data_IF_777649701757
#
_entry.id   IF_777649701757
#
_cell.length_a   1.000
_cell.length_b   1.000
_cell.length_c   1.000
_cell.angle_alpha   90.00
_cell.angle_beta   90.00
_cell.angle_gamma   90.00
#
_symmetry.space_group_name_H-M   'P 1'
#
loop_
_entity.id
_entity.type
_entity.pdbx_description
1 polymer ?
#
# COMPACT_ATOMS: atom_id res chain seq x y z
N UNK A 1 -13.30 -19.12 8.01
CA UNK A 1 -12.43 -18.43 7.44
C UNK A 1 -12.66 -17.37 7.02
N UNK A 2 -11.94 -16.69 7.44
CA UNK A 2 -12.29 -14.75 7.82
C UNK A 2 -12.10 -14.62 5.81
N UNK A 3 -13.35 -13.71 5.35
CA UNK A 3 -13.24 -13.40 4.21
C UNK A 3 -12.46 -12.19 3.50
N UNK A 4 -11.22 -11.77 4.17
CA UNK A 4 -10.20 -11.24 3.70
C UNK A 4 -9.05 -12.00 3.74
N UNK A 5 -8.88 -13.02 4.52
CA UNK A 5 -8.05 -14.45 4.45
C UNK A 5 -8.14 -15.21 2.86
N UNK A 6 -9.78 -15.43 2.56
CA UNK A 6 -9.70 -16.10 1.64
C UNK A 6 -9.57 -14.87 0.30
N UNK A 7 -9.72 -13.85 -0.11
CA UNK A 7 -9.14 -12.79 -0.59
C UNK A 7 -7.81 -12.92 -0.88
N UNK A 8 -7.23 -12.93 0.29
CA UNK A 8 -5.27 -12.76 0.29
C UNK A 8 -5.02 -14.26 -0.39
N UNK A 9 -5.90 -15.20 -0.55
CA UNK A 9 -5.03 -16.32 -0.71
C UNK A 9 -5.58 -16.77 -2.41
N UNK A 10 -6.68 -15.87 -2.87
CA UNK A 10 -6.96 -15.62 -4.08
C UNK A 10 -6.47 -14.56 -5.20
N UNK A 11 -5.40 -13.75 -4.68
CA UNK A 11 -4.94 -12.63 -5.01
C UNK A 11 -3.32 -13.32 -5.39
N UNK A 12 -2.92 -13.71 -4.27
CA UNK A 12 -1.66 -15.28 -3.86
C UNK A 12 -1.77 -16.19 -5.56
N UNK A 13 -2.43 -17.51 -5.30
CA UNK A 13 -2.86 -17.85 -6.37
C UNK A 13 -2.88 -17.46 -7.94
N UNK A 14 -3.72 -16.30 -7.83
CA UNK A 14 -3.53 -15.81 -9.08
C UNK A 14 -2.30 -14.98 -9.83
N UNK A 15 -1.71 -14.35 -8.97
CA UNK A 15 -0.33 -14.21 -9.04
C UNK A 15 0.58 -15.21 -9.86
N UNK A 16 0.52 -16.46 -8.54
CA UNK A 16 1.41 -17.40 -9.33
C UNK A 16 0.49 -18.09 -10.18
N UNK A 17 -0.36 -18.48 -10.67
CA UNK A 17 -0.87 -18.64 -11.67
C UNK A 17 -0.04 -17.71 -13.05
N UNK A 18 -0.69 -16.33 -12.84
CA UNK A 18 0.04 -15.48 -13.86
C UNK A 18 1.96 -16.13 -14.09
N UNK A 19 2.37 -16.11 -13.07
CA UNK A 19 3.97 -16.07 -13.29
C UNK A 19 3.95 -17.27 -13.83
N UNK A 20 3.57 -18.34 -13.49
CA UNK A 20 3.10 -20.07 -14.38
C UNK A 20 3.44 -19.90 -15.74
N UNK A 21 2.36 -19.38 -16.09
CA UNK A 21 2.05 -18.98 -17.78
C UNK A 21 2.86 -18.35 -18.63
N UNK A 22 3.95 -17.77 -17.28
CA UNK A 22 4.47 -16.42 -18.01
C UNK A 22 5.86 -16.01 -17.57
N UNK A 23 6.70 -17.01 -16.77
CA UNK A 23 8.02 -17.01 -15.97
C UNK A 23 9.31 -16.03 -16.63
N UNK A 24 8.94 -15.63 -17.59
CA UNK A 24 9.81 -14.88 -18.49
C UNK A 24 8.99 -13.33 -18.75
N UNK A 25 7.70 -13.46 -18.73
CA UNK A 25 7.07 -12.29 -19.26
C UNK A 25 6.60 -11.05 -18.32
N UNK A 26 7.28 -9.61 -19.20
CA UNK A 26 7.24 -8.37 -18.12
C UNK A 26 7.83 -7.35 -19.08
N UNK A 27 7.10 -6.66 -20.16
CA UNK A 27 6.99 -5.88 -20.81
C UNK A 27 7.49 -5.00 -20.02
N UNK A 28 8.71 -3.62 -20.07
CA UNK A 28 8.58 -2.76 -19.22
C UNK A 28 7.32 -1.84 -19.40
N UNK A 29 6.76 -1.62 -18.37
CA UNK A 29 5.94 -0.35 -18.36
C UNK A 29 6.06 1.00 -17.64
N UNK A 30 5.97 2.13 -18.19
CA UNK A 30 6.10 3.42 -17.36
C UNK A 30 5.39 3.04 -16.44
N UNK A 31 5.79 3.78 -15.05
CA UNK A 31 5.17 3.85 -13.40
C UNK A 31 3.93 4.77 -13.61
N UNK A 32 2.65 4.21 -13.45
CA UNK A 32 1.66 5.31 -13.61
C UNK A 32 1.23 7.00 -12.81
N UNK A 33 2.36 6.60 -12.19
CA UNK A 33 2.92 8.26 -11.68
C UNK A 33 4.39 8.43 -12.19
N UNK A 34 4.52 9.87 -11.23
CA UNK A 34 5.81 10.48 -11.09
C UNK A 34 6.05 10.00 -9.53
N UNK A 35 7.77 9.88 -9.44
CA UNK A 35 8.11 9.46 -8.47
C UNK A 35 8.61 10.57 -7.48
N UNK A 36 9.44 11.66 -8.18
CA UNK A 36 9.52 12.81 -7.43
C UNK A 36 8.23 13.49 -6.87
N UNK A 37 6.95 13.29 -7.87
CA UNK A 37 6.17 13.83 -6.72
C UNK A 37 5.24 13.12 -5.38
N UNK A 38 5.22 13.99 -4.35
CA UNK A 38 4.58 13.56 -3.37
C UNK A 38 2.91 12.94 -3.45
N UNK A 39 2.59 12.14 -2.75
CA UNK A 39 1.18 11.63 -2.08
C UNK A 39 0.71 11.41 -0.70
N UNK A 40 -0.48 11.50 -0.47
CA UNK A 40 -0.51 11.73 0.93
C UNK A 40 -1.35 9.55 0.84
N UNK A 41 -0.77 9.18 2.29
CA UNK A 41 -1.09 8.14 2.90
C UNK A 41 -1.55 8.13 3.95
N UNK A 42 -2.44 7.70 4.79
CA UNK A 42 -2.71 7.47 6.09
C UNK A 42 -2.52 5.74 6.36
N UNK A 43 -1.05 6.09 7.45
CA UNK A 43 -1.04 4.18 8.30
C UNK A 43 -0.34 4.71 9.26
N UNK A 44 0.84 4.04 10.11
CA UNK A 44 1.00 3.42 11.14
C UNK A 44 2.64 3.33 10.65
N UNK A 45 3.75 3.97 11.01
CA UNK A 45 4.98 3.72 10.69
C UNK A 45 5.36 3.01 12.32
N UNK A 46 6.48 1.94 11.99
CA UNK A 46 6.20 0.93 12.91
C UNK A 46 8.15 0.92 13.01
N UNK A 47 8.52 0.47 13.65
CA UNK A 47 9.87 -0.64 13.58
C UNK A 47 9.62 -1.86 13.51
N UNK A 48 10.55 -2.63 12.48
CA UNK A 48 9.88 -3.56 11.92
C UNK A 48 11.05 -4.50 12.89
N UNK A 49 9.84 -5.63 13.34
CA UNK A 49 10.59 -6.84 14.58
C UNK A 49 11.76 -7.50 13.78
N UNK A 50 12.81 -7.85 14.58
CA UNK A 50 13.83 -8.79 13.97
C UNK A 50 13.37 -9.92 13.03
N UNK A 51 12.33 -10.56 13.26
CA UNK A 51 12.41 -11.42 12.34
C UNK A 51 11.90 -10.73 10.97
N UNK A 52 11.40 -9.35 10.66
CA UNK A 52 10.88 -8.79 9.89
C UNK A 52 12.26 -8.27 9.18
N UNK A 53 13.35 -7.45 9.54
CA UNK A 53 14.22 -7.01 9.57
C UNK A 53 15.12 -7.74 8.70
N UNK A 54 14.99 -8.93 9.31
CA UNK A 54 15.95 -10.40 8.60
C UNK A 54 15.42 -10.22 7.30
N UNK A 55 14.10 -10.25 6.83
CA UNK A 55 13.51 -10.86 5.99
C UNK A 55 14.00 -9.60 4.87
N UNK A 56 14.04 -8.21 5.50
CA UNK A 56 14.27 -7.12 4.35
C UNK A 56 15.73 -7.60 4.19
N UNK A 57 16.76 -7.92 5.06
CA UNK A 57 17.82 -7.86 5.12
C UNK A 57 18.34 -8.76 4.19
N UNK A 58 17.52 -10.38 3.59
CA UNK A 58 17.82 -10.95 2.89
C UNK A 58 16.99 -10.10 1.42
N UNK A 59 15.84 -9.73 1.30
CA UNK A 59 15.64 -8.89 0.44
C UNK A 59 16.68 -8.24 -0.35
N UNK A 60 16.89 -7.50 0.68
CA UNK A 60 18.66 -6.40 0.14
C UNK A 60 19.65 -6.81 -0.27
N UNK A 61 20.38 -8.12 -0.22
CA UNK A 61 21.10 -9.13 -0.80
C UNK A 61 20.86 -9.58 -1.45
N UNK A 62 19.70 -10.21 -1.90
CA UNK A 62 19.06 -10.98 -3.52
C UNK A 62 18.55 -9.42 -4.82
N UNK A 63 18.71 -8.51 -4.16
CA UNK A 63 18.49 -7.18 -5.53
C UNK A 63 19.58 -6.71 -4.89
N UNK A 64 21.12 -7.36 -4.35
CA UNK A 64 22.17 -6.21 -4.54
C UNK A 64 22.65 -6.31 -5.66
N UNK A 65 22.52 -6.36 -6.89
CA UNK A 65 22.91 -6.25 -8.00
C UNK A 65 21.67 -5.67 -9.24
N UNK A 66 20.15 -5.74 -9.05
CA UNK A 66 18.98 -6.00 -9.17
C UNK A 66 18.62 -4.43 -9.16
N UNK A 67 19.23 -3.62 -10.00
CA UNK A 67 19.12 -1.97 -10.10
C UNK A 67 17.52 -1.45 -10.45
N UNK A 68 16.64 -2.88 -10.68
CA UNK A 68 15.30 -2.85 -11.24
C UNK A 68 14.64 -2.91 -10.09
N UNK A 69 15.12 -3.15 -8.71
CA UNK A 69 14.13 -3.50 -7.78
C UNK A 69 15.12 -2.72 -6.34
N UNK A 70 13.28 -2.12 -6.27
CA UNK A 70 13.18 -1.12 -5.02
C UNK A 70 13.09 -1.80 -3.99
N UNK A 71 13.50 -1.85 -2.89
CA UNK A 71 13.54 -2.38 -1.37
C UNK A 71 13.07 -1.74 -0.73
N UNK A 72 11.98 -1.79 0.44
CA UNK A 72 11.80 -0.20 1.40
C UNK A 72 12.79 -0.65 2.44
N UNK A 73 13.43 0.55 2.60
CA UNK A 73 14.26 0.54 3.83
C UNK A 73 13.94 0.65 5.38
N UNK A 74 14.33 0.13 6.56
CA UNK A 74 13.69 0.13 7.89
C UNK A 74 13.26 1.07 8.04
N UNK A 75 13.86 2.66 7.95
CA UNK A 75 13.42 3.74 8.42
C UNK A 75 12.03 4.48 7.57
N UNK A 76 11.92 3.67 6.54
CA UNK A 76 10.64 3.62 5.62
C UNK A 76 9.66 2.88 6.20
N UNK A 77 9.44 1.94 6.59
CA UNK A 77 8.72 0.65 6.50
C UNK A 77 7.09 1.39 7.89
N UNK A 78 6.63 1.29 6.86
CA UNK A 78 5.16 1.65 7.59
C UNK A 78 3.93 0.92 7.13
N UNK A 79 3.04 0.23 7.71
CA UNK A 79 1.03 -0.05 6.78
C UNK A 79 0.44 1.25 6.56
N UNK A 80 0.38 0.89 5.37
CA UNK A 80 -0.84 2.06 5.03
C UNK A 80 -1.98 1.24 4.82
N UNK A 81 -3.05 1.70 5.68
CA UNK A 81 -4.17 1.63 5.66
C UNK A 81 -5.16 2.34 4.57
N UNK A 82 -4.97 3.63 4.34
CA UNK A 82 -5.58 4.36 3.46
C UNK A 82 -4.76 5.17 2.47
N UNK A 83 -4.47 4.87 1.12
CA UNK A 83 -3.81 5.94 0.80
C UNK A 83 -4.81 7.59 -0.07
N UNK A 84 -4.58 8.51 0.39
CA UNK A 84 -5.44 9.72 0.39
C UNK A 84 -5.58 10.12 -1.05
N UNK A 85 -4.27 10.10 -1.72
CA UNK A 85 -4.00 10.77 -3.20
C UNK A 85 -3.31 9.90 -3.76
N UNK A 86 -3.25 10.31 -5.69
CA UNK A 86 -2.27 10.26 -6.16
C UNK A 86 -0.64 10.80 -5.66
N UNK A 87 0.23 10.44 -6.07
CA UNK A 87 1.65 11.46 -6.39
C UNK A 87 1.21 12.79 -7.71
N UNK A 88 1.41 13.92 -6.61
CA UNK A 88 0.65 14.91 -7.43
C UNK A 88 1.15 16.35 -7.33
N UNK A 89 2.03 16.71 -6.34
CA UNK A 89 1.96 17.60 -5.73
C UNK A 89 4.26 17.43 -5.33
N UNK A 90 4.46 18.64 -5.64
CA UNK A 90 6.41 18.24 -5.99
C UNK A 90 7.01 18.74 -4.83
N UNK A 91 6.38 19.39 -3.90
CA UNK A 91 6.45 19.76 -2.37
C UNK A 91 5.20 19.59 -1.51
N UNK A 92 6.01 19.90 -0.17
CA UNK A 92 4.80 20.07 0.93
C UNK A 92 3.92 21.41 1.02
N UNK A 93 4.77 22.36 0.22
CA UNK A 93 4.17 23.77 0.18
C UNK A 93 3.00 23.82 -0.56
N UNK A 94 2.99 22.70 -1.86
CA UNK A 94 2.04 22.96 -2.45
C UNK A 94 0.73 22.01 -2.47
N UNK A 95 0.92 21.66 -1.10
CA UNK A 95 -0.32 20.66 -0.61
C UNK A 95 -1.37 21.49 -0.66
N UNK A 96 -2.69 21.02 -1.27
CA UNK A 96 -4.08 22.20 -1.31
C UNK A 96 -4.73 22.53 0.21
N UNK A 97 -4.94 23.52 0.18
CA UNK A 97 -5.14 24.11 1.92
C UNK A 97 -6.39 23.34 2.57
N UNK A 98 -7.00 22.27 1.94
CA UNK A 98 -7.60 21.13 2.32
C UNK A 98 -6.59 20.35 3.29
N UNK A 99 -6.31 20.00 3.07
CA UNK A 99 -4.95 19.49 3.88
C UNK A 99 -4.79 19.68 5.55
N UNK A 100 -5.32 20.65 6.18
CA UNK A 100 -5.77 21.12 7.31
C UNK A 100 -6.97 20.06 7.78
N UNK A 101 -7.80 20.04 7.03
CA UNK A 101 -8.91 19.40 7.01
C UNK A 101 -8.37 17.91 7.05
N UNK A 102 -7.79 17.62 6.59
CA UNK A 102 -7.24 15.60 7.17
C UNK A 102 -6.51 15.97 8.28
N UNK A 103 -5.79 16.64 8.75
CA UNK A 103 -5.34 16.84 10.17
C UNK A 103 -6.05 16.49 11.10
N UNK A 104 -6.98 17.75 10.96
CA UNK A 104 -8.22 17.61 11.60
C UNK A 104 -8.93 16.50 12.26
N UNK A 105 -9.40 16.00 10.83
CA UNK A 105 -10.24 14.69 10.94
C UNK A 105 -9.30 13.63 11.26
N UNK A 106 -7.86 13.67 11.07
CA UNK A 106 -7.10 12.18 11.68
C UNK A 106 -6.63 12.58 13.00
N UNK A 107 -6.79 13.74 13.85
CA UNK A 107 -6.49 13.92 15.16
C UNK A 107 -7.95 13.62 15.71
N UNK A 108 -9.26 13.91 15.23
CA UNK A 108 -10.46 13.18 15.95
C UNK A 108 -10.61 11.53 15.79
N UNK A 109 -10.47 11.34 14.97
CA UNK A 109 -11.18 9.91 14.47
C UNK A 109 -9.89 8.70 14.77
N UNK A 110 -8.94 9.19 14.48
CA UNK A 110 -6.87 7.70 14.55
C UNK A 110 -6.62 8.15 15.62
N UNK A 111 -7.06 9.33 16.75
CA UNK A 111 -6.21 9.60 18.22
C UNK A 111 -6.37 8.66 19.12
N UNK A 112 -5.34 8.36 19.67
CA UNK A 112 -5.24 7.15 20.86
C UNK A 112 -5.57 5.64 20.76
N UNK A 113 -5.73 5.48 19.05
CA UNK A 113 -5.93 3.70 18.48
C UNK A 113 -4.82 2.98 18.68
N UNK A 114 -4.70 2.13 19.17
CA UNK A 114 -3.51 1.28 19.13
C UNK A 114 -4.03 -0.10 17.96
N UNK A 115 -3.88 0.33 16.99
CA UNK A 115 -3.78 -0.09 15.49
C UNK A 115 -3.76 -1.83 16.12
N UNK A 116 -4.45 -2.85 15.23
CA UNK A 116 -3.78 -4.19 15.13
C UNK A 116 -3.52 -4.46 14.13
N UNK A 117 -2.80 -5.23 13.73
CA UNK A 117 -2.65 -6.01 12.55
C UNK A 117 -2.35 -7.96 12.54
N UNK A 118 -2.97 -8.51 12.36
CA UNK A 118 -2.64 -10.06 12.64
C UNK A 118 -2.86 -10.55 11.14
N UNK A 119 -2.09 -11.95 11.17
CA UNK A 119 -2.13 -13.21 9.92
C UNK A 119 -1.48 -12.34 8.52
N UNK A 120 0.08 -12.00 9.18
CA UNK A 120 1.24 -11.32 8.17
C UNK A 120 1.12 -12.26 7.07
N UNK A 121 0.93 -11.80 5.95
CA UNK A 121 1.52 -12.53 4.94
C UNK A 121 1.89 -11.53 3.51
N UNK A 122 3.01 -12.88 2.91
CA UNK A 122 3.57 -12.29 2.18
C UNK A 122 2.84 -12.62 1.00
N UNK A 123 2.50 -11.16 0.61
CA UNK A 123 2.00 -11.54 -1.44
C UNK A 123 2.36 -10.64 -2.15
N UNK A 124 2.68 -11.28 -3.42
CA UNK A 124 3.00 -11.05 -4.92
C UNK A 124 2.05 -10.60 -5.27
N UNK A 125 2.09 -9.31 -6.19
CA UNK A 125 1.46 -8.86 -7.18
C UNK A 125 2.38 -8.62 -8.22
N UNK A 126 2.20 -8.06 -9.44
CA UNK A 126 2.73 -8.22 -10.84
C UNK A 126 4.23 -7.53 -10.41
N UNK A 127 4.36 -6.47 -9.61
CA UNK A 127 5.75 -5.67 -9.66
C UNK A 127 5.67 -5.17 -8.56
N UNK A 128 5.36 -5.95 -7.20
CA UNK A 128 5.22 -5.60 -5.83
C UNK A 128 4.83 -6.69 -4.83
N UNK A 129 6.36 -6.23 -4.38
CA UNK A 129 6.01 -7.68 -2.92
C UNK A 129 5.83 -6.96 -1.76
N UNK A 130 4.33 -7.25 -1.02
CA UNK A 130 4.14 -6.61 -0.26
C UNK A 130 3.69 -7.50 1.54
N UNK A 131 3.78 -7.06 2.25
CA UNK A 131 3.67 -7.65 3.42
C UNK A 131 2.01 -7.59 4.32
N UNK A 132 1.27 -8.14 3.78
CA UNK A 132 0.08 -7.75 4.14
C UNK A 132 -0.68 -8.58 5.40
N UNK A 133 -1.62 -8.09 6.76
CA UNK A 133 -1.95 -8.45 7.48
C UNK A 133 -3.60 -8.06 7.33
N UNK A 134 -4.64 -8.79 8.28
CA UNK A 134 -6.00 -8.44 8.67
C UNK A 134 -6.04 -8.16 10.21
N UNK A 135 -6.60 -6.03 9.60
CA UNK A 135 -7.06 -5.65 10.71
C UNK A 135 -7.77 -6.33 12.03
N UNK A 136 -7.74 -5.73 13.21
CA UNK A 136 -9.02 -6.11 13.92
C UNK A 136 -10.10 -5.19 14.12
N UNK A 137 -11.28 -6.17 14.55
CA UNK A 137 -12.44 -5.25 14.33
C UNK A 137 -12.71 -3.91 14.54
N UNK A 138 -12.09 -3.14 15.46
CA UNK A 138 -11.87 -1.56 16.17
C UNK A 138 -10.75 -1.17 14.82
N UNK A 139 -9.76 -1.67 14.57
CA UNK A 139 -8.68 -0.95 13.43
C UNK A 139 -9.58 -1.08 12.13
N UNK A 140 -10.45 -1.97 11.43
CA UNK A 140 -10.99 -1.76 10.58
C UNK A 140 -12.43 -1.06 10.52
N UNK A 141 -13.08 -0.50 11.96
CA UNK A 141 -13.91 0.03 12.00
C UNK A 141 -13.80 1.54 11.55
N UNK A 142 -12.48 1.94 12.57
CA UNK A 142 -11.98 3.12 12.76
C UNK A 142 -11.66 3.89 11.00
N UNK A 143 -10.73 2.74 10.55
CA UNK A 143 -10.85 2.77 9.24
C UNK A 143 -11.78 3.51 8.13
N UNK A 144 -12.53 2.94 8.41
CA UNK A 144 -14.33 3.09 7.78
C UNK A 144 -14.82 4.11 8.04
N UNK A 145 -14.55 4.71 9.39
CA UNK A 145 -15.06 5.63 10.18
C UNK A 145 -14.09 7.01 9.12
N UNK A 146 -13.05 7.23 9.11
CA UNK A 146 -12.02 7.66 8.82
C UNK A 146 -12.17 8.07 7.28
N UNK A 147 -12.94 6.97 6.65
CA UNK A 147 -12.57 6.99 4.91
C UNK A 147 -13.58 7.41 4.72
N UNK A 148 -14.88 7.37 5.50
CA UNK A 148 -15.92 8.39 5.39
C UNK A 148 -16.28 9.48 5.27
N UNK A 149 -16.03 10.22 6.59
CA UNK A 149 -15.55 11.27 7.16
C UNK A 149 -14.46 12.21 5.81
N UNK A 150 -13.23 12.04 5.44
CA UNK A 150 -12.99 12.20 4.10
C UNK A 150 -14.03 12.17 2.94
N UNK A 151 -14.69 11.73 2.09
CA UNK A 151 -15.94 11.05 1.60
C UNK A 151 -16.56 12.17 1.39
N UNK A 152 -17.33 12.90 2.74
CA UNK A 152 -18.10 14.14 3.11
C UNK A 152 -17.47 15.51 3.10
N UNK A 153 -15.65 15.60 3.22
CA UNK A 153 -15.13 16.34 3.49
C UNK A 153 -14.85 17.20 1.89
N UNK A 154 -13.78 18.30 2.11
CA UNK A 154 -13.49 18.80 0.63
C UNK A 154 -12.52 17.65 -0.02
N UNK A 155 -11.73 17.44 0.68
CA UNK A 155 -11.08 15.97 0.11
C UNK A 155 -11.60 15.04 -0.64
N UNK A 156 -12.51 15.05 -0.34
CA UNK A 156 -13.61 14.14 -1.52
C UNK A 156 -12.99 13.27 -2.92
N UNK A 157 -12.82 14.98 -3.60
CA UNK A 157 -12.33 14.54 -4.99
C UNK A 157 -11.00 13.90 -4.81
N UNK A 158 -9.72 13.99 -3.96
CA UNK A 158 -8.58 13.48 -4.00
C UNK A 158 -8.61 11.85 -3.57
N UNK A 159 -9.76 11.40 -2.71
CA UNK A 159 -9.95 10.02 -2.27
C UNK A 159 -10.62 9.04 -3.36
N UNK A 160 -11.53 10.25 -4.35
CA UNK A 160 -12.03 9.27 -5.47
C UNK A 160 -11.62 9.48 -6.37
N UNK A 161 -10.53 10.21 -6.92
CA UNK A 161 -9.53 10.55 -7.87
C UNK A 161 -8.53 9.35 -7.42
N UNK A 162 -8.31 8.64 -6.20
CA UNK A 162 -7.22 7.59 -6.09
C UNK A 162 -7.72 6.25 -6.35
N UNK A 163 -8.72 6.04 -5.84
CA UNK A 163 -9.58 4.81 -6.54
C UNK A 163 -10.19 4.13 -7.41
N UNK A 164 -10.82 5.40 -8.48
CA UNK A 164 -11.28 5.08 -9.80
C UNK A 164 -11.90 4.06 -10.15
N UNK A 165 -12.99 3.24 -9.44
CA UNK A 165 -13.90 2.42 -8.94
C UNK A 165 -13.97 0.92 -8.55
N UNK A 166 -12.27 1.35 -7.96
CA UNK A 166 -12.22 0.35 -6.49
C UNK A 166 -12.63 0.45 -5.91
N UNK A 167 -13.46 -0.56 -4.61
CA UNK A 167 -13.62 0.07 -3.23
C UNK A 167 -12.85 0.91 -2.53
N UNK A 168 -13.66 1.98 -1.95
CA UNK A 168 -12.78 2.66 -0.73
C UNK A 168 -13.64 2.34 0.44
N UNK A 169 -13.23 2.01 1.71
CA UNK A 169 -11.39 2.11 1.47
C UNK A 169 -10.96 0.77 0.78
N UNK A 170 -9.51 0.75 0.68
CA UNK A 170 -9.25 -0.55 -0.20
C UNK A 170 -8.98 -2.00 1.32
N UNK A 171 -9.19 -3.08 0.11
CA UNK A 171 -9.65 -4.48 1.02
C UNK A 171 -7.92 -4.49 2.33
N UNK A 172 -6.75 -4.33 1.24
CA UNK A 172 -5.86 -4.74 1.67
C UNK A 172 -4.61 -3.58 2.22
N UNK A 173 -4.29 -4.27 4.00
CA UNK A 173 -3.83 -3.04 4.72
C UNK A 173 -2.02 -3.56 4.15
N UNK A 174 -1.39 -3.03 3.97
CA UNK A 174 0.00 -3.47 3.56
C UNK A 174 1.13 -2.35 4.03
N UNK A 175 2.37 -3.22 4.24
CA UNK A 175 3.87 -2.64 3.81
C UNK A 175 4.69 -3.13 2.58
N UNK A 176 4.66 -2.32 2.16
CA UNK A 176 5.54 -2.44 0.85
C UNK A 176 7.01 -3.07 1.13
N UNK A 177 7.27 -4.04 0.58
CA UNK A 177 8.73 -4.65 1.21
C UNK A 177 9.58 -4.37 -0.31
N UNK A 178 9.36 -4.71 -1.23
CA UNK A 178 10.01 -4.70 -2.45
C UNK A 178 9.17 -4.36 -3.83
N UNK A 179 9.64 -3.25 -4.54
CA UNK A 179 8.77 -2.95 -5.89
C UNK A 179 9.79 -2.38 -7.30
N UNK A 180 9.33 -3.43 -8.16
CA UNK A 180 10.05 -3.07 -9.37
C UNK A 180 9.77 -1.64 -10.23
N UNK A 181 10.75 -1.12 -10.78
CA UNK A 181 10.68 0.06 -11.00
C UNK A 181 10.13 0.07 -12.43
N UNK A 182 9.64 -1.02 -12.90
CA UNK A 182 9.35 -1.48 -14.14
C UNK A 182 8.13 -2.46 -13.94
N UNK A 183 6.99 -1.76 -14.55
CA UNK A 183 5.97 -3.02 -14.38
C UNK A 183 6.21 -3.73 -15.40
N UNK A 184 5.87 -5.51 -15.08
CA UNK A 184 5.69 -6.52 -15.96
C UNK A 184 4.29 -6.40 -16.56
N UNK A 185 4.06 -6.12 -17.63
CA UNK A 185 2.46 -6.29 -18.29
C UNK A 185 2.41 -8.17 -18.67
N UNK A 186 1.71 -8.97 -18.10
CA UNK A 186 0.68 -9.92 -18.45
C UNK A 186 -0.10 -9.51 -19.57
N UNK A 187 0.35 -10.36 -21.20
CA UNK A 187 -0.53 -9.92 -22.11
C UNK A 187 -2.09 -10.88 -21.43
N UNK A 188 -2.97 -10.23 -21.63
CA UNK A 188 -4.05 -11.43 -21.69
C UNK A 188 -4.06 -11.91 -22.68
N UNK A 189 -3.73 -13.51 -22.59
CA UNK A 189 -3.86 -14.94 -23.84
C UNK A 189 -5.21 -14.95 -23.61
#
# INVERSE_FOLDING_TARGET
MNTLTKKIDEIIQETERIWERNPFAGTFREIPYDRELYGIASGVKCTPPITLSSVLDKLFLLAAEDHELEITLPNHFHFTFLALSFPQWEKLADLPVEHKELLFLSGKILHRVNWKLYHLRLVALNNTLLLVGTPDETSDLLRNAYAHSILVSGWRKHLVARYRGLSTPPLLWHSTLARALTEAKFNDC
#
